data_IF_429938341446
#
_entry.id   IF_429938341446
#
_cell.length_a   1.000
_cell.length_b   1.000
_cell.length_c   1.000
_cell.angle_alpha   90.00
_cell.angle_beta   90.00
_cell.angle_gamma   90.00
#
_symmetry.space_group_name_H-M   'P 1'
#
loop_
_entity.id
_entity.type
_entity.pdbx_description
1 polymer ?
#
# COMPACT_ATOMS: atom_id res chain seq x y z
N UNK A 1 0.63 9.24 -6.78
CA UNK A 1 -0.27 8.46 -7.54
C UNK A 1 -0.79 8.00 -6.19
N UNK A 2 -2.34 7.69 -5.88
CA UNK A 2 -2.77 7.34 -4.67
C UNK A 2 -3.10 5.94 -4.67
N UNK A 3 -2.91 4.85 -3.84
CA UNK A 3 -3.04 3.36 -3.96
C UNK A 3 -3.81 3.26 -2.87
N UNK A 4 -4.87 2.06 -2.86
CA UNK A 4 -5.98 1.41 -2.13
C UNK A 4 -6.15 -0.07 -2.41
N UNK A 5 -6.67 -0.63 -1.04
CA UNK A 5 -7.23 -1.91 -1.30
C UNK A 5 -8.25 -1.85 -2.32
N UNK A 6 -8.46 -3.07 -2.51
CA UNK A 6 -10.10 -3.53 -3.14
C UNK A 6 -11.17 -3.30 -2.65
N UNK A 7 -12.15 -3.19 -3.23
CA UNK A 7 -13.69 -3.14 -2.18
C UNK A 7 -13.88 -4.79 -1.47
N UNK A 8 -13.62 -5.49 -2.48
CA UNK A 8 -13.65 -6.71 -1.88
C UNK A 8 -12.52 -7.78 -1.62
N UNK A 9 -11.31 -7.21 -1.46
CA UNK A 9 -10.29 -8.28 -0.89
C UNK A 9 -10.37 -7.82 0.50
N UNK A 10 -10.15 -8.82 1.53
CA UNK A 10 -10.27 -8.75 3.18
C UNK A 10 -8.95 -7.87 3.35
N UNK A 11 -9.22 -7.55 5.01
CA UNK A 11 -8.34 -6.60 5.44
C UNK A 11 -7.21 -7.51 4.98
N UNK A 12 -7.02 -8.72 6.30
CA UNK A 12 -6.37 -9.44 5.75
C UNK A 12 -4.92 -9.70 4.67
N UNK A 13 -5.84 -9.56 3.88
CA UNK A 13 -4.77 -9.17 2.67
C UNK A 13 -4.98 -8.25 1.67
N UNK A 14 -4.85 -7.32 2.59
CA UNK A 14 -5.28 -5.69 2.03
C UNK A 14 -3.84 -5.28 1.59
N UNK A 15 -2.77 -5.78 2.03
CA UNK A 15 -1.52 -5.42 1.87
C UNK A 15 -0.96 -6.22 0.73
N UNK A 16 -1.66 -7.10 0.04
CA UNK A 16 -1.38 -7.64 -1.60
C UNK A 16 -1.47 -6.66 -2.86
N UNK A 17 -2.72 -6.36 -2.46
CA UNK A 17 -3.56 -5.45 -3.04
C UNK A 17 -2.38 -3.77 -3.00
N UNK A 18 -2.15 -3.03 -2.14
CA UNK A 18 -1.14 -2.51 -2.14
C UNK A 18 0.50 -2.37 -2.60
N UNK A 19 0.76 -3.69 -2.52
CA UNK A 19 2.27 -4.13 -2.85
C UNK A 19 1.98 -3.79 -4.37
N UNK A 20 0.98 -4.97 -5.25
CA UNK A 20 0.78 -4.83 -6.50
C UNK A 20 0.31 -3.47 -7.37
N UNK A 21 -0.22 -2.65 -6.47
CA UNK A 21 -0.05 -1.37 -7.17
C UNK A 21 1.07 -0.39 -7.30
N UNK A 22 1.99 -0.36 -5.95
CA UNK A 22 3.02 0.00 -5.58
C UNK A 22 4.03 -0.72 -6.92
N UNK A 23 4.17 -2.16 -7.11
CA UNK A 23 4.85 -2.23 -8.14
C UNK A 23 4.83 -1.49 -9.73
N UNK A 24 3.42 -1.62 -10.20
CA UNK A 24 2.91 -1.21 -11.13
C UNK A 24 3.01 0.66 -11.38
N UNK A 25 2.79 0.97 -10.24
CA UNK A 25 2.81 2.60 -10.18
C UNK A 25 4.09 3.72 -9.65
N UNK A 26 5.16 2.69 -9.65
CA UNK A 26 6.29 2.96 -9.11
C UNK A 26 7.11 3.98 -10.07
N UNK A 27 7.27 3.69 -10.97
CA UNK A 27 8.17 3.95 -12.02
C UNK A 27 7.59 5.38 -12.46
N UNK A 28 6.35 5.24 -12.38
CA UNK A 28 5.72 6.76 -13.06
C UNK A 28 5.15 7.44 -12.26
N UNK A 29 5.18 7.29 -10.59
CA UNK A 29 5.25 8.10 -9.46
C UNK A 29 5.73 8.97 -8.82
N UNK A 30 6.29 10.28 -8.54
CA UNK A 30 7.20 10.78 -8.35
C UNK A 30 6.43 11.29 -6.88
N UNK A 31 5.72 10.40 -6.32
CA UNK A 31 5.09 10.61 -4.77
C UNK A 31 3.76 9.34 -4.98
N UNK A 32 3.88 8.91 -3.70
CA UNK A 32 2.78 7.51 -3.58
C UNK A 32 1.93 7.59 -2.22
N UNK A 33 0.84 7.91 -2.28
CA UNK A 33 0.19 8.06 -1.32
C UNK A 33 -0.73 6.38 -0.69
N UNK A 34 -1.14 6.23 0.33
CA UNK A 34 -0.88 4.91 0.64
C UNK A 34 -2.73 5.12 1.70
N UNK A 35 -3.84 4.64 0.93
CA UNK A 35 -5.11 5.17 1.44
C UNK A 35 -5.63 4.54 1.97
N UNK A 36 -5.75 4.49 3.43
CA UNK A 36 -6.39 3.95 4.65
C UNK A 36 -7.34 5.19 4.92
N UNK A 37 -7.94 5.67 4.72
CA UNK A 37 -8.66 6.46 5.38
C UNK A 37 -10.53 6.36 4.65
N UNK A 38 -10.59 5.67 3.37
CA UNK A 38 -11.80 5.95 2.75
C UNK A 38 -12.90 5.40 3.87
N UNK A 39 -14.18 6.21 3.81
CA UNK A 39 -15.14 5.97 4.32
C UNK A 39 -15.94 4.23 4.31
N UNK A 40 -15.90 4.38 2.48
CA UNK A 40 -16.82 3.47 1.74
C UNK A 40 -15.71 1.98 1.15
N UNK A 41 -15.04 2.11 2.19
CA UNK A 41 -13.85 0.46 1.84
C UNK A 41 -14.11 -0.35 3.55
N UNK A 42 -14.78 -1.56 3.44
CA UNK A 42 -15.48 -1.90 4.76
C UNK A 42 -13.99 -2.30 5.30
N UNK A 43 -14.15 -2.22 6.45
CA UNK A 43 -12.66 -2.51 7.54
C UNK A 43 -11.41 -1.25 7.24
N UNK A 44 -11.17 -0.37 6.06
CA UNK A 44 -10.15 -0.03 5.60
C UNK A 44 -9.82 0.93 7.09
N UNK A 45 -10.30 1.30 7.66
CA UNK A 45 -9.81 2.39 8.85
C UNK A 45 -9.47 1.87 9.77
N UNK A 46 -9.51 0.41 10.33
CA UNK A 46 -8.76 -0.60 11.16
C UNK A 46 -6.95 -0.57 10.86
N UNK A 47 -6.82 -0.30 9.49
CA UNK A 47 -5.49 -0.32 9.38
C UNK A 47 -5.00 1.15 9.51
N UNK A 48 -5.77 2.21 10.33
CA UNK A 48 -4.82 3.42 10.26
C UNK A 48 -4.09 2.86 12.31
N UNK A 49 -4.17 2.04 12.54
CA UNK A 49 -3.66 1.76 14.04
C UNK A 49 -3.22 1.04 13.98
N UNK A 50 -2.10 0.95 15.39
CA UNK A 50 -1.55 -0.48 16.14
C UNK A 50 -0.27 -1.18 14.96
N UNK A 51 -0.15 -2.66 15.31
CA UNK A 51 0.46 -3.03 14.63
C UNK A 51 0.08 -3.54 13.13
N UNK A 52 -1.44 -3.06 12.77
CA UNK A 52 -1.53 -3.51 11.24
C UNK A 52 -1.24 -1.97 10.67
N UNK A 53 -1.32 -0.82 10.83
CA UNK A 53 -0.12 0.24 9.84
C UNK A 53 1.37 -0.01 9.71
N UNK A 54 1.64 -0.72 11.31
CA UNK A 54 3.14 -0.95 10.99
C UNK A 54 3.51 -1.65 10.53
N UNK A 55 2.74 -3.05 10.11
CA UNK A 55 2.98 -4.63 9.23
C UNK A 55 3.23 -3.53 7.84
N UNK A 56 1.82 -2.89 7.15
CA UNK A 56 1.54 -2.36 6.54
C UNK A 56 2.74 -1.07 5.66
N UNK A 57 3.19 -0.91 6.72
CA UNK A 57 4.27 0.30 6.45
C UNK A 57 5.59 -0.39 5.89
N UNK A 58 6.17 -1.13 6.79
CA UNK A 58 7.36 -2.58 6.56
C UNK A 58 7.18 -2.85 5.59
N UNK A 59 5.81 -3.47 5.18
CA UNK A 59 5.93 -4.25 3.95
C UNK A 59 5.94 -3.61 2.84
N UNK A 60 5.44 -1.91 2.78
CA UNK A 60 5.65 -0.75 1.47
C UNK A 60 6.89 -0.43 1.57
N UNK A 61 7.60 -0.11 2.86
CA UNK A 61 8.91 0.15 3.01
C UNK A 61 10.09 -1.03 2.23
N UNK A 62 10.09 -1.80 3.01
CA UNK A 62 10.44 -3.11 1.76
C UNK A 62 10.53 -3.58 0.57
N UNK A 63 9.45 -3.30 -0.17
CA UNK A 63 9.30 -3.50 -1.40
C UNK A 63 9.73 -2.53 -2.35
N UNK A 64 9.80 -0.91 -1.77
CA UNK A 64 9.86 0.13 -2.17
C UNK A 64 11.36 0.70 -2.42
N UNK A 65 12.25 -0.31 -1.20
CA UNK A 65 13.73 -0.23 -1.70
C UNK A 65 14.07 -1.08 -2.54
N UNK A 66 13.68 -2.08 -2.50
CA UNK A 66 13.84 -3.21 -3.89
C UNK A 66 13.74 -2.54 -5.07
N UNK A 67 12.29 -1.61 -5.47
CA UNK A 67 12.20 -1.15 -6.42
C UNK A 67 13.32 0.28 -6.83
N UNK A 68 13.50 0.82 -5.89
CA UNK A 68 14.30 2.02 -5.49
C UNK A 68 15.58 1.29 -6.39
N UNK A 69 16.46 -0.28 -6.42
CA UNK A 69 17.34 -0.43 -6.69
C UNK A 69 17.15 -1.35 -7.91
N UNK A 70 15.93 -1.52 -8.58
CA UNK A 70 15.78 -2.03 -9.89
C UNK A 70 15.73 -1.13 -10.86
N UNK A 71 14.93 0.18 -10.38
CA UNK A 71 14.88 1.62 -11.03
C UNK A 71 15.88 1.94 -11.62
N UNK A 72 17.04 2.29 -10.17
CA UNK A 72 17.89 2.99 -9.95
C UNK A 72 17.49 4.54 -9.84
N UNK A 73 16.37 4.57 -8.97
CA UNK A 73 16.36 6.12 -8.29
C UNK A 73 17.13 6.37 -6.61
#
# INVERSE_FOLDING_TARGET
INIGKNFDTPVERAVDDYLICLDKVYAHASYVTVNVSSPNTPGLRSLQFGDSLKQLLQALSLRQQELTQRHGR
#
